data_IF_385593485130
#
_entry.id   IF_385593485130
#
_cell.length_a   1.000
_cell.length_b   1.000
_cell.length_c   1.000
_cell.angle_alpha   90.00
_cell.angle_beta   90.00
_cell.angle_gamma   90.00
#
_symmetry.space_group_name_H-M   'P 1'
#
loop_
_entity.id
_entity.type
_entity.pdbx_description
1 polymer ?
#
# COMPACT_ATOMS: atom_id res chain seq x y z
N UNK A 1 11.98 14.76 2.99
CA UNK A 1 10.45 14.68 1.98
C UNK A 1 9.68 16.29 2.88
N UNK A 2 9.01 16.69 2.63
CA UNK A 2 7.88 17.62 3.38
C UNK A 2 7.31 16.99 3.02
N UNK A 3 6.20 17.55 4.64
CA UNK A 3 4.96 16.78 4.83
C UNK A 3 3.41 17.59 5.06
N UNK A 4 4.09 18.53 5.10
CA UNK A 4 3.15 20.04 5.68
C UNK A 4 1.82 20.60 5.42
N UNK A 5 1.55 19.76 4.05
CA UNK A 5 0.22 19.65 3.40
C UNK A 5 -0.20 18.38 3.72
N UNK A 6 -0.11 17.38 4.01
CA UNK A 6 -0.52 16.03 4.12
C UNK A 6 -1.23 15.81 5.36
N UNK A 7 -2.22 15.28 5.46
CA UNK A 7 -2.75 14.83 6.93
C UNK A 7 -1.81 14.00 7.57
N UNK A 8 -1.30 12.69 6.97
CA UNK A 8 -0.80 12.18 7.52
C UNK A 8 1.08 12.10 7.62
N UNK A 9 1.97 12.26 8.61
CA UNK A 9 3.15 12.23 8.54
C UNK A 9 3.84 11.02 8.26
N UNK A 10 4.84 10.72 7.33
CA UNK A 10 5.51 9.72 7.30
C UNK A 10 5.06 8.37 8.36
N UNK A 11 4.23 7.57 7.60
CA UNK A 11 3.96 6.31 8.54
C UNK A 11 4.70 5.28 8.05
N UNK A 12 4.79 4.83 9.44
CA UNK A 12 5.91 3.36 9.50
C UNK A 12 5.27 2.29 8.46
N UNK A 13 4.35 1.87 8.44
CA UNK A 13 3.45 1.36 7.76
C UNK A 13 3.48 1.60 5.92
N UNK A 14 3.30 2.68 5.34
CA UNK A 14 4.24 2.88 4.09
C UNK A 14 5.61 2.64 3.76
N UNK A 15 6.61 2.89 5.06
CA UNK A 15 8.21 2.22 5.12
C UNK A 15 7.81 0.86 4.93
N UNK A 16 7.48 -0.11 6.02
CA UNK A 16 7.35 -1.27 5.85
C UNK A 16 6.79 -1.93 3.95
N UNK A 17 5.56 -1.23 3.71
CA UNK A 17 5.45 -1.67 2.38
C UNK A 17 6.33 -1.67 1.63
N UNK A 18 7.01 0.22 1.33
CA UNK A 18 7.82 0.09 -0.35
C UNK A 18 9.21 -0.64 -0.02
N UNK A 19 9.42 -1.14 2.14
CA UNK A 19 11.06 -1.82 1.77
C UNK A 19 10.36 -3.06 1.70
N UNK A 20 9.58 -3.78 1.75
CA UNK A 20 8.80 -5.34 1.57
C UNK A 20 8.75 -5.59 0.01
N UNK A 21 8.04 -4.80 -0.88
CA UNK A 21 7.53 -4.75 -2.13
C UNK A 21 8.83 -4.96 -2.59
N UNK A 22 9.03 -6.22 -4.07
CA UNK A 22 9.67 -6.70 -4.62
C UNK A 22 9.50 -6.09 -5.81
N UNK A 23 10.47 -5.16 -6.49
CA UNK A 23 10.11 -4.37 -7.97
C UNK A 23 11.26 -5.07 -8.47
N UNK A 24 11.56 -6.21 -8.86
CA UNK A 24 12.10 -6.66 -9.97
C UNK A 24 12.75 -6.14 -11.13
N UNK A 25 12.44 -6.18 -12.25
CA UNK A 25 12.79 -5.88 -13.23
C UNK A 25 11.26 -4.90 -13.87
N UNK A 26 10.71 -4.63 -12.89
CA UNK A 26 9.37 -4.12 -13.24
C UNK A 26 9.66 -2.09 -14.19
N UNK A 27 9.12 -2.03 -15.00
CA UNK A 27 9.53 -0.82 -16.24
C UNK A 27 8.33 0.47 -16.13
N UNK A 28 7.18 -0.11 -15.80
CA UNK A 28 5.91 0.84 -15.28
C UNK A 28 5.25 0.75 -14.45
N UNK A 29 5.72 1.58 -13.20
CA UNK A 29 5.36 1.11 -11.67
C UNK A 29 3.99 2.24 -11.43
N UNK A 30 2.91 1.94 -10.82
CA UNK A 30 1.86 2.90 -10.31
C UNK A 30 1.73 2.78 -8.56
N UNK A 31 1.88 4.28 -8.13
CA UNK A 31 1.76 4.19 -6.99
C UNK A 31 -0.11 4.98 -6.59
N UNK A 32 -0.95 4.17 -6.16
CA UNK A 32 -2.61 4.73 -5.96
C UNK A 32 -2.96 5.45 -4.54
N UNK A 33 -2.98 6.60 -4.30
CA UNK A 33 -3.43 7.06 -3.11
C UNK A 33 -1.77 7.85 -3.19
N UNK A 34 -0.88 8.19 -3.60
CA UNK A 34 0.45 8.41 -3.14
C UNK A 34 0.61 9.63 -2.19
N UNK A 35 -0.46 10.37 -1.38
CA UNK A 35 0.01 10.92 -0.58
C UNK A 35 0.62 12.11 -0.36
N UNK A 36 2.05 12.05 -0.06
CA UNK A 36 2.93 13.00 -0.11
C UNK A 36 4.08 12.10 -0.93
N UNK A 37 3.54 11.42 -1.92
CA UNK A 37 4.99 10.48 -2.55
C UNK A 37 6.19 9.57 -2.07
N UNK A 38 5.68 9.09 -0.73
CA UNK A 38 6.69 8.55 -0.54
C UNK A 38 7.15 7.03 -0.75
N UNK A 39 5.61 5.89 -1.59
CA UNK A 39 5.86 5.07 -1.57
C UNK A 39 6.35 4.98 -3.67
N UNK A 40 5.92 6.15 -4.01
CA UNK A 40 6.12 6.82 -5.37
C UNK A 40 8.27 6.75 -5.37
N UNK A 41 8.24 7.10 -4.13
CA UNK A 41 10.14 7.85 -3.95
C UNK A 41 10.81 6.20 -3.72
N UNK A 42 9.78 5.63 -2.99
CA UNK A 42 10.42 4.61 -2.64
C UNK A 42 10.86 3.33 -3.77
N UNK A 43 9.75 3.10 -4.61
CA UNK A 43 9.60 2.76 -6.24
C UNK A 43 11.36 3.40 -6.89
N UNK A 44 10.76 4.18 -7.07
CA UNK A 44 12.31 5.16 -7.72
C UNK A 44 13.41 5.13 -7.47
N UNK A 45 13.60 4.63 -6.03
CA UNK A 45 14.90 3.94 -5.44
C UNK A 45 15.48 2.47 -5.55
N UNK A 46 14.52 1.89 -5.74
CA UNK A 46 14.94 0.54 -6.21
C UNK A 46 14.55 0.00 -7.63
N UNK A 47 13.98 0.71 -7.91
CA UNK A 47 13.84 0.34 -9.58
C UNK A 47 15.06 0.68 -10.57
N UNK A 48 14.65 0.05 -12.01
CA UNK A 48 16.31 0.62 -13.01
C UNK A 48 15.63 2.04 -13.59
N UNK A 49 16.44 2.78 -13.38
CA UNK A 49 16.81 4.43 -13.93
C UNK A 49 15.85 4.51 -15.36
N UNK A 50 15.60 3.18 -16.13
CA UNK A 50 15.00 3.87 -16.97
C UNK A 50 13.43 3.30 -16.35
N UNK A 51 12.90 2.67 -15.43
CA UNK A 51 11.64 2.70 -14.71
C UNK A 51 10.65 4.20 -15.01
N UNK A 52 9.17 3.59 -15.30
CA UNK A 52 8.60 5.04 -14.92
C UNK A 52 7.61 4.65 -13.80
N UNK A 53 7.24 5.41 -13.04
CA UNK A 53 6.38 5.60 -12.03
C UNK A 53 5.41 6.78 -12.06
N UNK A 54 4.32 6.38 -11.92
CA UNK A 54 3.26 7.34 -12.44
C UNK A 54 2.73 7.13 -10.55
N UNK A 55 2.28 8.56 -10.05
CA UNK A 55 1.50 8.70 -8.75
C UNK A 55 -0.22 9.12 -9.05
N UNK A 56 -1.31 8.64 -8.75
CA UNK A 56 -2.02 9.25 -8.04
C UNK A 56 -2.47 9.47 -6.85
N UNK A 57 -3.15 10.63 -6.88
CA UNK A 57 -3.62 11.09 -5.76
C UNK A 57 -5.29 12.22 -6.17
N UNK A 58 -6.44 12.06 -5.27
CA UNK A 58 -6.95 12.71 -5.64
C UNK A 58 -7.44 13.93 -4.53
N UNK A 59 -6.65 14.27 -3.28
CA UNK A 59 -6.45 15.21 -2.48
C UNK A 59 -5.55 16.20 -3.32
N UNK A 60 -5.74 17.58 -4.00
CA UNK A 60 -5.00 18.65 -4.11
C UNK A 60 -3.93 18.95 -3.44
N UNK A 61 -3.78 18.79 -2.34
CA UNK A 61 -3.17 19.35 -1.59
C UNK A 61 -1.89 18.39 -1.03
N UNK A 62 -2.41 17.20 -1.58
CA UNK A 62 -1.53 16.10 -1.17
C UNK A 62 -0.77 16.23 -2.67
N UNK A 63 -1.07 15.89 -3.60
CA UNK A 63 -0.90 16.04 -4.88
C UNK A 63 0.03 17.22 -5.29
N UNK A 64 -0.25 18.19 -5.00
CA UNK A 64 0.39 19.66 -4.74
C UNK A 64 1.84 18.82 -3.63
N UNK A 65 2.29 18.38 -3.21
CA UNK A 65 3.08 18.23 -1.66
C UNK A 65 3.97 16.96 -2.75
N UNK A 66 3.37 15.80 -3.30
CA UNK A 66 3.64 15.06 -3.76
C UNK A 66 4.77 15.91 -5.33
N UNK A 67 3.92 16.47 -6.16
CA UNK A 67 5.05 17.03 -6.99
C UNK A 67 6.18 17.61 -6.43
N UNK A 68 6.10 18.71 -5.29
CA UNK A 68 7.15 19.20 -4.58
C UNK A 68 8.18 18.41 -4.31
N UNK A 69 7.47 17.15 -3.86
CA UNK A 69 9.06 16.05 -3.14
C UNK A 69 9.45 15.31 -4.81
N UNK A 70 8.67 15.21 -6.12
CA UNK A 70 9.27 14.63 -6.76
C UNK A 70 10.00 15.33 -7.49
N UNK A 71 10.10 16.86 -7.45
CA UNK A 71 10.63 17.71 -8.35
C UNK A 71 12.48 17.96 -7.64
N UNK A 72 12.18 17.61 -6.54
CA UNK A 72 12.95 17.60 -5.45
C UNK A 72 14.08 16.37 -5.37
N UNK A 73 13.76 15.47 -5.97
CA UNK A 73 14.25 14.29 -5.77
C UNK A 73 15.24 14.19 -6.41
N UNK A 74 16.27 13.11 -6.38
CA UNK A 74 17.55 12.59 -7.82
C UNK A 74 16.36 11.63 -8.58
N UNK A 75 15.51 11.57 -8.55
CA UNK A 75 14.59 10.67 -9.41
C UNK A 75 13.57 11.36 -10.08
N UNK A 76 13.96 12.65 -10.06
CA UNK A 76 12.76 13.65 -10.43
C UNK A 76 12.09 13.23 -11.94
N UNK A 77 12.73 12.77 -12.74
CA UNK A 77 13.21 11.87 -14.63
C UNK A 77 12.31 11.09 -14.39
N UNK A 78 11.85 10.50 -13.40
CA UNK A 78 11.42 9.09 -13.38
C UNK A 78 9.79 9.06 -12.65
N UNK A 79 9.23 9.93 -12.14
CA UNK A 79 8.05 10.41 -11.54
C UNK A 79 7.21 10.81 -11.84
N UNK A 80 5.72 10.57 -11.78
CA UNK A 80 5.08 11.96 -13.03
C UNK A 80 3.90 11.96 -11.41
N UNK A 81 2.87 12.56 -11.02
CA UNK A 81 2.12 12.76 -10.41
C UNK A 81 0.45 13.27 -11.55
N UNK A 82 -0.14 12.23 -11.02
CA UNK A 82 -1.96 12.96 -11.35
C UNK A 82 -2.56 12.93 -10.68
N UNK A 83 -2.81 14.34 -10.82
CA UNK A 83 -4.06 14.57 -9.94
C UNK A 83 -5.24 14.29 -10.26
N UNK A 84 -6.28 13.01 -9.57
CA UNK A 84 -7.30 12.46 -9.82
C UNK A 84 -7.64 11.27 -9.21
N UNK A 85 -9.18 10.81 -9.41
CA UNK A 85 -9.80 9.35 -9.00
C UNK A 85 -8.99 8.58 -9.92
N UNK A 86 -8.62 7.68 -9.41
CA UNK A 86 -8.31 5.91 -9.80
C UNK A 86 -9.00 5.44 -10.99
N UNK A 87 -10.97 5.76 -10.37
CA UNK A 87 -11.42 4.81 -10.93
C UNK A 87 -11.78 5.73 -12.69
N UNK A 88 -11.14 6.84 -12.39
CA UNK A 88 -11.33 7.69 -13.81
C UNK A 88 -9.82 7.69 -14.44
N UNK A 89 -8.89 6.83 -14.13
CA UNK A 89 -7.52 6.65 -14.74
C UNK A 89 -7.47 5.70 -15.98
N UNK A 90 -7.46 6.40 -16.51
CA UNK A 90 -7.08 5.70 -18.32
C UNK A 90 -5.78 5.40 -18.80
N UNK A 91 -4.69 5.11 -18.05
CA UNK A 91 -2.89 4.84 -18.91
C UNK A 91 -3.13 4.57 -20.22
N UNK A 92 -2.27 4.92 -20.90
CA UNK A 92 -1.80 4.87 -21.98
C UNK A 92 -1.25 3.49 -22.25
N UNK A 93 -0.82 2.85 -20.86
CA UNK A 93 -0.11 1.51 -20.97
C UNK A 93 -0.04 1.08 -20.11
N UNK A 94 -0.04 -0.45 -19.78
CA UNK A 94 -0.20 -1.34 -18.50
C UNK A 94 1.32 -0.76 -17.81
N UNK A 95 0.77 -1.35 -16.60
CA UNK A 95 1.89 -0.93 -15.98
C UNK A 95 2.25 -2.85 -15.08
N UNK A 96 3.62 -3.13 -14.47
CA UNK A 96 4.03 -4.47 -14.45
C UNK A 96 3.68 -4.24 -12.73
N UNK A 97 3.79 -3.52 -12.22
CA UNK A 97 3.54 -2.96 -10.72
C UNK A 97 2.25 -1.77 -10.27
N UNK A 98 1.64 -2.23 -8.94
CA UNK A 98 0.53 -1.97 -8.40
C UNK A 98 1.49 -1.67 -7.10
N UNK A 99 1.39 -0.47 -6.41
CA UNK A 99 1.62 -0.36 -5.05
C UNK A 99 0.46 1.14 -4.54
N UNK A 100 -0.03 0.47 -3.15
CA UNK A 100 -1.36 1.53 -2.59
C UNK A 100 -1.16 1.14 -1.02
N UNK A 101 -1.08 1.81 -0.20
CA UNK A 101 -1.45 2.34 1.09
C UNK A 101 -2.62 2.90 1.01
N UNK A 102 -3.85 2.50 0.87
CA UNK A 102 -5.26 3.34 0.97
C UNK A 102 -5.50 3.50 2.56
N UNK A 103 -6.80 4.42 2.23
CA UNK A 103 -6.99 4.82 4.26
C UNK A 103 -7.75 3.75 4.46
N UNK A 104 -7.20 3.32 5.54
CA UNK A 104 -8.24 2.05 6.27
C UNK A 104 -9.20 2.75 7.33
N UNK A 105 -10.43 2.96 7.43
CA UNK A 105 -11.43 3.12 8.08
C UNK A 105 -11.33 1.65 9.14
N UNK A 106 -10.22 1.54 9.80
CA UNK A 106 -11.41 0.30 10.57
C UNK A 106 -12.54 1.19 11.93
N UNK A 107 -12.86 0.86 12.29
CA UNK A 107 -13.55 0.73 13.22
C UNK A 107 -13.16 1.87 14.40
N UNK A 108 -13.44 3.39 14.00
CA UNK A 108 -12.69 4.04 14.99
C UNK A 108 -13.09 3.75 16.53
N UNK A 109 -11.95 3.06 17.15
CA UNK A 109 -12.13 2.57 18.74
C UNK A 109 -13.23 2.90 19.65
N UNK A 110 -14.50 1.92 19.58
CA UNK A 110 -15.51 2.10 20.28
C UNK A 110 -15.64 2.37 22.37
N UNK A 111 -14.13 3.13 22.52
CA UNK A 111 -13.73 3.28 24.22
C UNK A 111 -13.07 4.30 24.24
N UNK A 112 -13.63 5.66 23.70
CA UNK A 112 -13.39 6.82 24.41
C UNK A 112 -14.65 7.70 23.96
N UNK A 113 -14.70 8.30 25.02
CA UNK A 113 -16.19 9.23 25.39
C UNK A 113 -16.10 10.31 24.86
N UNK A 114 -15.56 10.41 23.62
CA UNK A 114 -15.98 11.62 22.16
C UNK A 114 -16.63 10.74 21.71
N UNK A 115 -17.53 9.85 21.80
CA UNK A 115 -18.47 9.12 20.34
C UNK A 115 -19.88 9.92 20.79
N UNK A 116 -20.02 10.72 21.83
CA UNK A 116 -21.04 11.14 21.61
C UNK A 116 -21.87 12.43 20.83
N UNK A 117 -21.00 13.41 20.18
CA UNK A 117 -21.35 14.60 19.68
C UNK A 117 -20.37 14.58 18.52
N UNK A 118 -20.61 13.48 17.31
CA UNK A 118 -19.94 13.75 16.33
C UNK A 118 -21.10 13.50 14.64
N UNK A 119 -21.79 14.60 14.26
CA UNK A 119 -22.85 15.28 13.04
C UNK A 119 -22.79 14.30 12.31
N UNK A 120 -23.68 13.97 11.63
CA UNK A 120 -23.84 13.06 10.21
C UNK A 120 -23.29 13.64 8.90
N UNK A 121 -22.65 14.34 9.27
CA UNK A 121 -21.40 15.71 8.30
C UNK A 121 -19.88 14.39 8.22
N UNK A 122 -19.39 13.92 8.94
CA UNK A 122 -18.68 13.02 9.04
C UNK A 122 -18.98 11.74 8.90
N UNK A 123 -19.70 10.99 8.61
CA UNK A 123 -20.83 10.35 7.96
C UNK A 123 -20.64 9.97 6.73
N UNK A 124 -21.11 10.89 6.17
CA UNK A 124 -20.80 11.51 4.53
C UNK A 124 -19.66 11.30 3.95
N UNK A 125 -18.45 12.45 4.66
CA UNK A 125 -17.09 12.42 4.35
C UNK A 125 -16.81 10.99 4.23
N UNK A 126 -16.74 9.80 4.82
CA UNK A 126 -16.44 8.59 5.14
C UNK A 126 -16.96 7.77 4.01
N UNK A 127 -18.04 8.46 3.48
CA UNK A 127 -18.37 7.73 2.20
C UNK A 127 -18.71 8.38 0.58
N UNK A 128 -17.34 9.74 1.01
CA UNK A 128 -17.46 10.53 0.10
C UNK A 128 -15.59 10.54 -0.68
N UNK A 129 -14.93 10.20 0.80
CA UNK A 129 -13.80 10.73 0.44
C UNK A 129 -12.43 9.00 1.02
N UNK A 130 -12.68 7.58 0.90
CA UNK A 130 -12.21 6.62 0.96
C UNK A 130 -12.43 5.72 -0.57
N UNK A 131 -11.17 5.12 -0.52
CA UNK A 131 -11.25 4.45 -1.84
C UNK A 131 -11.28 3.46 -0.99
N UNK A 132 -12.67 2.62 -1.73
CA UNK A 132 -13.40 1.53 -1.80
C UNK A 132 -12.10 0.56 -2.39
N UNK A 133 -11.77 -1.11 -1.35
CA UNK A 133 -11.32 -1.87 -1.83
C UNK A 133 -11.67 -2.27 -3.10
N UNK A 134 -12.92 -2.63 -3.19
CA UNK A 134 -13.51 -3.03 -4.93
C UNK A 134 -12.96 -1.67 -5.72
N UNK A 135 -12.92 -0.92 -5.63
CA UNK A 135 -12.47 0.31 -6.86
C UNK A 135 -11.39 0.38 -6.85
N UNK A 136 -10.70 -0.09 -5.89
CA UNK A 136 -8.69 0.41 -6.10
C UNK A 136 -8.48 -1.16 -6.70
N UNK A 137 -8.93 -2.61 -6.17
CA UNK A 137 -8.80 -3.67 -6.83
C UNK A 137 -9.29 -3.80 -8.55
N UNK A 138 -10.24 -3.49 -8.43
CA UNK A 138 -10.96 -2.82 -9.91
C UNK A 138 -10.00 -2.52 -10.95
N UNK A 139 -10.08 -1.46 -10.45
CA UNK A 139 -8.73 -0.07 -11.54
C UNK A 139 -7.58 -0.71 -11.46
N UNK A 140 -6.61 -1.11 -10.25
CA UNK A 140 -5.20 -2.03 -10.46
C UNK A 140 -5.27 -2.92 -11.08
N UNK A 141 -6.31 -3.63 -10.84
CA UNK A 141 -6.71 -5.29 -12.00
C UNK A 141 -6.61 -4.50 -13.58
N UNK A 142 -7.52 -3.52 -14.01
CA UNK A 142 -7.76 -2.88 -15.37
C UNK A 142 -5.77 -1.97 -15.79
N UNK A 143 -5.18 -1.39 -14.97
CA UNK A 143 -4.39 -1.25 -14.77
C UNK A 143 -2.81 -1.89 -14.98
N UNK A 144 -2.97 -3.00 -14.31
CA UNK A 144 -2.04 -3.83 -14.62
C UNK A 144 -1.57 -4.77 -15.48
N UNK A 145 -0.25 -4.67 -16.15
CA UNK A 145 -0.17 -5.76 -17.68
C UNK A 145 -0.57 -7.24 -17.11
N UNK A 146 -0.51 -8.45 -18.50
CA UNK A 146 -0.64 -9.66 -18.03
C UNK A 146 0.19 -10.26 -17.11
N UNK A 147 0.23 -11.40 -15.88
CA UNK A 147 1.45 -11.70 -14.72
C UNK A 147 1.94 -10.19 -14.10
N UNK A 148 0.81 -8.96 -14.07
CA UNK A 148 1.89 -7.86 -12.94
C UNK A 148 1.64 -8.44 -11.88
N UNK A 149 1.24 -7.54 -11.10
CA UNK A 149 1.62 -7.75 -9.77
C UNK A 149 1.29 -6.64 -8.71
N UNK A 150 0.41 -6.59 -7.49
CA UNK A 150 -0.37 -5.94 -6.84
C UNK A 150 0.44 -5.92 -5.22
N UNK A 151 1.13 -4.80 -4.68
CA UNK A 151 0.86 -4.93 -3.45
C UNK A 151 0.27 -3.63 -2.87
N UNK A 152 -0.11 -3.92 -1.57
CA UNK A 152 -0.80 -3.30 -1.17
C UNK A 152 -1.18 -3.47 0.89
N UNK A 153 -1.34 -2.46 1.85
CA UNK A 153 -1.81 -2.83 2.99
C UNK A 153 -3.00 -2.74 3.30
N UNK A 154 -3.45 -3.67 4.18
CA UNK A 154 -5.13 -3.40 4.64
C UNK A 154 -4.56 -4.20 6.68
N UNK A 155 -6.09 -3.76 6.90
CA UNK A 155 -6.16 -4.63 8.71
C UNK A 155 -6.13 -5.72 8.41
N UNK A 156 -5.19 -6.37 9.77
CA UNK A 156 -5.31 -7.64 9.65
C UNK A 156 -6.50 -8.73 9.64
N UNK A 157 -7.58 -7.95 10.36
CA UNK A 157 -8.99 -8.12 10.57
C UNK A 157 -9.81 -8.03 9.93
N UNK A 158 -9.84 -7.53 8.12
CA UNK A 158 -10.24 -7.83 7.10
C UNK A 158 -9.30 -8.54 6.19
N UNK A 159 -8.58 -9.34 6.10
CA UNK A 159 -7.56 -10.43 5.40
C UNK A 159 -8.78 -10.61 4.73
N UNK A 160 -9.70 -12.03 4.87
CA UNK A 160 -10.62 -12.55 4.45
C UNK A 160 -10.75 -11.82 3.10
N UNK A 161 -11.52 -10.94 3.71
CA UNK A 161 -12.65 -10.25 2.74
C UNK A 161 -11.64 -9.41 1.77
N UNK A 162 -10.52 -8.79 1.80
CA UNK A 162 -9.11 -8.11 0.78
C UNK A 162 -9.24 -9.01 -0.42
N UNK A 163 -8.53 -10.29 0.24
CA UNK A 163 -8.34 -11.24 -0.55
C UNK A 163 -9.83 -12.20 -1.25
N UNK A 164 -10.65 -12.34 -0.51
CA UNK A 164 -12.15 -12.32 -1.45
C UNK A 164 -12.13 -11.33 -2.87
N UNK A 165 -12.11 -10.20 -2.62
CA UNK A 165 -12.42 -9.10 -3.04
C UNK A 165 -11.69 -8.97 -4.06
N UNK A 166 -10.31 -9.00 -3.66
CA UNK A 166 -8.95 -8.97 -4.77
C UNK A 166 -9.17 -10.42 -5.92
N UNK A 167 -10.01 -11.20 -5.81
CA UNK A 167 -9.47 -12.71 -6.56
C UNK A 167 -11.11 -12.00 -7.27
N UNK A 168 -12.32 -11.83 -6.77
CA UNK A 168 -13.54 -11.40 -7.88
C UNK A 168 -12.70 -10.05 -8.30
N UNK A 169 -12.08 -9.26 -8.97
CA UNK A 169 -11.53 -8.43 -9.79
C UNK A 169 -9.91 -9.35 -10.43
N UNK A 170 -9.71 -10.62 -10.01
CA UNK A 170 -8.59 -11.09 -11.27
C UNK A 170 -7.13 -11.07 -10.43
N UNK A 171 -7.10 -10.37 -9.10
CA UNK A 171 -6.09 -10.82 -8.54
C UNK A 171 -5.47 -11.75 -7.63
N UNK A 172 -5.19 -12.41 -7.55
CA UNK A 172 -4.99 -13.81 -6.68
C UNK A 172 -3.72 -13.78 -5.88
N UNK A 173 -4.13 -13.95 -4.65
CA UNK A 173 -3.27 -13.38 -3.16
C UNK A 173 -1.92 -14.87 -3.42
N UNK A 174 -0.71 -14.00 -3.26
CA UNK A 174 0.20 -15.06 -3.73
C UNK A 174 1.24 -14.62 -2.37
N UNK A 175 1.82 -13.71 -1.49
CA UNK A 175 2.31 -13.29 -0.05
C UNK A 175 1.32 -12.70 0.71
N UNK A 176 1.69 -12.75 1.95
CA UNK A 176 1.46 -12.07 2.99
C UNK A 176 2.32 -11.55 3.59
N UNK A 177 2.66 -10.46 4.29
CA UNK A 177 3.31 -10.59 5.44
C UNK A 177 2.26 -9.52 6.70
N UNK A 178 2.43 -10.39 7.86
CA UNK A 178 1.49 -9.63 8.52
C UNK A 178 2.49 -9.06 9.73
N UNK A 179 2.03 -8.12 10.17
CA UNK A 179 2.82 -7.01 11.27
C UNK A 179 2.19 -6.60 12.54
N UNK A 180 3.08 -7.15 13.37
CA UNK A 180 2.84 -6.78 14.68
C UNK A 180 3.58 -6.34 15.60
N UNK A 181 3.30 -5.06 16.42
CA UNK A 181 3.65 -4.21 17.51
C UNK A 181 4.97 -5.11 18.27
N UNK A 182 4.76 -6.37 18.77
CA UNK A 182 5.36 -7.16 19.53
C UNK A 182 5.14 -8.52 19.50
N UNK A 183 6.17 -9.56 20.26
CA UNK A 183 5.92 -10.71 19.90
C UNK A 183 4.39 -11.28 20.64
N UNK A 184 3.99 -10.63 21.71
CA UNK A 184 2.83 -10.59 22.62
C UNK A 184 1.23 -10.04 21.91
N UNK A 185 1.63 -9.68 20.80
CA UNK A 185 0.44 -8.69 20.36
C UNK A 185 0.15 -9.19 18.81
N UNK A 186 -1.61 -9.65 18.69
CA UNK A 186 -1.44 -10.18 17.16
C UNK A 186 -1.39 -9.33 16.14
N UNK A 187 -1.41 -9.29 15.18
CA UNK A 187 -1.11 -8.54 13.74
C UNK A 187 -2.05 -7.92 13.57
N UNK A 188 -1.55 -6.68 13.57
CA UNK A 188 -3.01 -5.30 13.24
C UNK A 188 -2.94 -4.85 11.69
N UNK A 189 -1.70 -5.24 10.58
CA UNK A 189 -1.58 -4.98 9.66
C UNK A 189 -1.29 -5.98 9.04
N UNK A 190 -1.93 -6.13 7.47
CA UNK A 190 -1.18 -7.05 6.21
C UNK A 190 -0.31 -6.66 5.14
N UNK A 191 0.56 -6.93 4.67
CA UNK A 191 0.89 -6.28 3.42
C UNK A 191 0.78 -7.08 2.61
N UNK A 192 0.00 -7.34 1.38
CA UNK A 192 -0.59 -8.53 0.36
C UNK A 192 0.78 -7.96 -0.70
N UNK A 193 1.15 -8.94 -1.59
CA UNK A 193 1.52 -9.65 -2.74
C UNK A 193 0.16 -9.98 -3.54
N UNK A 194 -0.59 -9.60 -4.72
CA UNK A 194 -1.34 -9.95 -5.52
C UNK A 194 -0.30 -10.55 -6.95
N UNK A 195 -0.75 -11.37 -7.88
CA UNK A 195 -0.50 -11.64 -9.44
C UNK A 195 -1.75 -11.36 -10.00
N UNK A 196 -1.77 -10.26 -11.04
CA UNK A 196 -2.94 -10.63 -11.98
C UNK A 196 -2.87 -12.26 -12.89
N UNK A 197 -3.76 -12.77 -12.88
CA UNK A 197 -3.80 -13.86 -13.79
C UNK A 197 -4.42 -14.61 -14.69
N UNK A 198 -4.79 -14.56 -15.73
CA UNK A 198 -5.60 -14.25 -16.96
C UNK A 198 -6.16 -15.92 -16.93
N UNK A 199 -5.41 -16.86 -16.25
CA UNK A 199 -5.76 -18.07 -16.64
C UNK A 199 -6.54 -18.58 -14.98
N UNK A 200 -7.29 -19.45 -14.92
CA UNK A 200 -8.28 -19.88 -13.81
C UNK A 200 -7.30 -21.67 -13.50
N UNK A 201 -6.72 -21.37 -12.27
CA UNK A 201 -6.38 -22.72 -11.33
C UNK A 201 -6.72 -22.08 -10.17
N UNK A 202 -7.87 -21.66 -9.42
CA UNK A 202 -7.31 -21.41 -8.24
C UNK A 202 -8.01 -22.47 -7.09
N UNK A 203 -8.53 -23.38 -7.44
CA UNK A 203 -8.79 -24.50 -6.52
C UNK A 203 -7.44 -25.54 -5.82
N UNK A 204 -6.38 -25.31 -6.41
CA UNK A 204 -5.46 -25.83 -5.46
C UNK A 204 -4.34 -25.03 -4.72
N UNK A 205 -4.60 -23.58 -4.73
CA UNK A 205 -3.30 -22.81 -3.93
C UNK A 205 -3.48 -22.37 -2.40
N UNK A 206 -4.92 -22.72 -2.34
CA UNK A 206 -5.99 -21.91 -1.13
C UNK A 206 -5.04 -22.82 0.48
N UNK A 207 -4.87 -23.88 0.39
CA UNK A 207 -4.26 -24.83 1.38
C UNK A 207 -2.95 -25.01 1.18
N UNK A 208 -1.95 -24.23 0.79
CA UNK A 208 -0.50 -24.01 0.96
C UNK A 208 0.07 -22.92 1.23
N UNK A 209 -1.23 -21.75 1.33
CA UNK A 209 -1.27 -20.09 1.98
C UNK A 209 -1.15 -20.39 3.28
N UNK A 210 -2.27 -21.23 3.62
CA UNK A 210 -2.30 -21.43 5.20
C UNK A 210 -1.36 -22.27 5.76
N UNK A 211 -0.18 -22.84 5.60
CA UNK A 211 0.71 -23.34 5.87
C UNK A 211 1.94 -22.10 6.16
N UNK A 212 2.14 -21.65 4.91
CA UNK A 212 2.81 -20.44 5.04
C UNK A 212 2.72 -18.96 5.38
N UNK A 213 1.23 -18.85 5.68
CA UNK A 213 1.15 -17.54 6.32
C UNK A 213 1.53 -17.36 7.80
N UNK A 214 2.04 -18.27 8.65
CA UNK A 214 2.14 -18.64 10.04
C UNK A 214 3.86 -18.24 10.08
N UNK A 215 4.58 -18.21 8.67
CA UNK A 215 6.43 -17.73 8.77
C UNK A 215 6.62 -16.41 8.33
N UNK A 216 5.69 -15.68 7.97
CA UNK A 216 5.83 -13.85 7.40
C UNK A 216 5.35 -13.19 8.13
N UNK A 217 5.92 -13.29 9.72
CA UNK A 217 5.40 -12.09 10.54
C UNK A 217 6.61 -11.50 10.78
N UNK A 218 6.10 -9.99 10.31
CA UNK A 218 7.11 -9.04 11.13
C UNK A 218 6.83 -8.65 12.19
N UNK A 219 7.55 -8.55 13.05
CA UNK A 219 8.00 -8.14 14.55
C UNK A 219 8.38 -6.44 15.13
N UNK A 220 8.03 -5.47 15.36
CA UNK A 220 8.52 -3.92 15.42
C UNK A 220 9.34 -4.33 16.07
N UNK A 221 9.01 -4.47 17.38
CA UNK A 221 9.78 -4.19 18.38
C UNK A 221 9.58 -5.28 19.49
N UNK A 222 11.24 -5.85 20.23
CA UNK A 222 11.60 -7.06 20.62
C UNK A 222 10.54 -6.36 22.22
N UNK A 223 11.18 -7.58 23.43
CA UNK A 223 10.74 -7.19 25.06
C UNK A 223 11.25 -5.98 25.18
N UNK A 224 12.67 -5.68 24.79
CA UNK A 224 13.12 -4.82 25.54
C UNK A 224 12.86 -3.31 25.03
N UNK A 225 11.66 -3.03 24.25
CA UNK A 225 11.28 -2.52 23.50
C UNK A 225 12.16 -1.80 22.13
N UNK A 226 13.00 -2.16 21.58
CA UNK A 226 13.86 -1.91 20.80
C UNK A 226 13.89 -2.02 19.36
N UNK A 227 13.40 -1.73 17.87
CA UNK A 227 13.67 -2.35 17.18
C UNK A 227 14.10 -3.58 16.72
N UNK A 228 13.59 -4.87 16.52
CA UNK A 228 13.97 -6.27 16.03
C UNK A 228 14.85 -5.57 15.07
N UNK A 229 15.92 -6.85 14.79
CA UNK A 229 17.01 -7.32 13.83
C UNK A 229 16.24 -7.34 12.69
N UNK A 230 15.14 -8.37 12.33
CA UNK A 230 13.72 -8.14 11.50
C UNK A 230 13.49 -7.13 10.89
N UNK A 231 13.62 -6.16 11.50
CA UNK A 231 12.40 -5.03 11.32
C UNK A 231 13.47 -4.21 10.47
N UNK A 232 14.59 -3.98 11.72
CA UNK A 232 16.10 -3.36 11.11
C UNK A 232 17.02 -3.90 10.02
N UNK A 233 16.84 -4.80 9.31
CA UNK A 233 17.08 -5.57 7.77
C UNK A 233 15.79 -4.71 6.86
N UNK A 234 14.45 -5.12 7.24
CA UNK A 234 13.47 -4.69 6.37
C UNK A 234 13.72 -3.40 5.58
N UNK A 235 13.61 -2.30 6.95
CA UNK A 235 13.68 -0.74 6.74
C UNK A 235 14.73 -0.46 6.31
N UNK A 236 16.35 -0.94 6.79
CA UNK A 236 17.31 -0.08 6.35
C UNK A 236 17.62 0.71 5.14
N UNK A 237 17.10 0.17 3.96
CA UNK A 237 17.63 1.08 2.71
C UNK A 237 16.73 2.37 2.73
N UNK A 238 15.80 2.37 3.58
CA UNK A 238 14.32 4.08 3.68
C UNK A 238 14.66 4.46 4.64
N UNK A 239 15.40 3.71 6.21
CA UNK A 239 15.29 4.44 7.76
C UNK A 239 16.58 4.03 8.08
N UNK A 240 17.11 5.21 8.37
CA UNK A 240 18.47 5.19 9.42
C UNK A 240 18.22 5.20 10.85
N UNK A 241 17.15 5.87 11.48
CA UNK A 241 17.39 6.06 12.73
C UNK A 241 16.75 5.22 13.39
N UNK A 242 17.05 4.07 13.59
CA UNK A 242 16.43 2.56 14.77
C UNK A 242 16.84 3.09 15.84
#
# INVERSE_FOLDING_TARGET
MAQDHCAMKVNTDSLILGSWVDVGSAESILDVGTGSGILALMMAQKALPSARIDAIEIDDGAAMQATSNFENAKWSRQLSIFHGDICHFAPSRAYDLVVSNPPYFGEARKNTNAYGNQTKARNIARQTASLDPNALFSASSAALSDGGSMYCLYPSSIKVDVSQIAANCGLYLDRVLHIRHSARKTPYLCAFHFNKSSSISCSEKMSELNAMDSKNTLTIRNEAGDYTDEYKSLCQPFYLNF
#
